data_IF_582632199152
#
_entry.id   IF_582632199152
#
_cell.length_a   1.000
_cell.length_b   1.000
_cell.length_c   1.000
_cell.angle_alpha   90.00
_cell.angle_beta   90.00
_cell.angle_gamma   90.00
#
_symmetry.space_group_name_H-M   'P 1'
#
loop_
_entity.id
_entity.type
_entity.pdbx_description
1 polymer ?
#
# COMPACT_ATOMS: atom_id res chain seq x y z
N UNK A 1 7.68 13.32 1.58
CA UNK A 1 8.67 11.90 1.49
C UNK A 1 8.64 11.18 0.39
N UNK A 2 8.76 10.22 -0.02
CA UNK A 2 9.14 9.40 -1.58
C UNK A 2 8.54 8.20 -1.64
N UNK A 3 7.42 7.26 -2.41
CA UNK A 3 6.90 5.90 -1.94
C UNK A 3 7.23 5.59 -3.39
N UNK A 4 7.97 4.19 -2.80
CA UNK A 4 8.29 3.12 -4.05
C UNK A 4 6.42 2.34 -4.16
N UNK A 5 5.85 2.35 -5.35
CA UNK A 5 4.69 1.29 -5.56
C UNK A 5 4.95 -0.57 -5.50
N UNK A 6 4.66 -0.90 -4.98
CA UNK A 6 5.37 -2.49 -5.21
C UNK A 6 3.68 -3.74 -5.04
N UNK A 7 2.65 -2.73 -4.75
CA UNK A 7 1.24 -3.36 -5.08
C UNK A 7 0.37 -2.39 -4.50
N UNK A 8 -1.00 -2.65 -4.77
CA UNK A 8 -2.56 -2.27 -4.30
C UNK A 8 -2.89 -3.18 -3.56
N UNK A 9 -4.47 -2.28 -2.72
CA UNK A 9 -5.59 -3.23 -2.31
C UNK A 9 -6.54 -3.43 -3.58
N UNK A 10 -7.27 -4.91 -3.24
CA UNK A 10 -7.91 -4.98 -4.32
C UNK A 10 -9.36 -3.80 -4.51
N UNK A 11 -9.56 -2.80 -3.64
CA UNK A 11 -10.84 -1.55 -3.83
C UNK A 11 -10.69 -0.70 -4.34
N UNK A 12 -10.88 -0.35 -5.46
CA UNK A 12 -11.01 1.13 -6.40
C UNK A 12 -12.04 1.73 -6.00
N UNK A 13 -11.70 3.08 -6.18
CA UNK A 13 -13.37 4.03 -6.35
C UNK A 13 -12.27 5.29 -6.82
N UNK A 14 -13.83 6.22 -7.91
CA UNK A 14 -13.26 6.99 -9.17
C UNK A 14 -14.38 7.97 -8.28
N UNK A 15 -13.26 9.50 -7.66
CA UNK A 15 -14.46 10.39 -7.08
C UNK A 15 -14.34 11.62 -8.92
N UNK A 16 -15.02 11.70 -9.93
CA UNK A 16 -14.96 12.44 -10.68
C UNK A 16 -15.34 13.99 -10.36
N UNK A 17 -14.50 15.06 -10.74
CA UNK A 17 -13.88 16.37 -10.48
C UNK A 17 -15.06 16.83 -11.78
N UNK A 18 -15.29 18.71 -11.67
CA UNK A 18 -15.65 18.97 -13.01
C UNK A 18 -14.15 18.95 -13.96
N UNK A 19 -12.78 19.31 -13.13
CA UNK A 19 -11.56 18.71 -14.16
C UNK A 19 -11.39 17.65 -13.76
N UNK A 20 -10.11 17.96 -14.81
CA UNK A 20 -9.05 16.65 -14.82
C UNK A 20 -8.39 16.62 -13.27
N UNK A 21 -7.95 17.81 -13.15
CA UNK A 21 -7.00 18.20 -11.53
C UNK A 21 -7.78 17.57 -10.42
N UNK A 22 -9.80 17.80 -10.34
CA UNK A 22 -10.40 17.89 -9.36
C UNK A 22 -10.87 16.46 -9.49
N UNK A 23 -10.56 15.35 -10.38
CA UNK A 23 -10.35 14.13 -10.32
C UNK A 23 -9.72 13.37 -9.68
N UNK A 24 -9.80 12.53 -9.11
CA UNK A 24 -9.16 11.47 -7.85
C UNK A 24 -9.68 10.21 -7.89
N UNK A 25 -8.57 9.36 -7.98
CA UNK A 25 -8.92 7.86 -7.64
C UNK A 25 -8.32 7.26 -6.32
N UNK A 26 -8.91 6.57 -5.63
CA UNK A 26 -8.80 5.98 -4.54
C UNK A 26 -8.35 4.76 -4.48
N UNK A 27 -7.19 3.55 -3.46
CA UNK A 27 -7.50 2.58 -3.35
C UNK A 27 -7.19 2.48 -1.80
N UNK A 28 -8.19 1.15 -1.60
CA UNK A 28 -7.67 0.54 -0.20
C UNK A 28 -8.15 -1.22 -0.25
N UNK A 29 -8.23 -1.56 0.71
CA UNK A 29 -8.02 -3.07 0.88
C UNK A 29 -9.88 -3.33 1.19
N UNK A 30 -10.05 -4.88 0.83
CA UNK A 30 -10.63 -5.54 0.65
C UNK A 30 -10.62 -6.73 0.61
N UNK A 31 -12.08 -7.99 0.77
CA UNK A 31 -12.17 -9.22 0.94
C UNK A 31 -13.08 -9.48 0.07
N UNK A 32 -12.82 -11.11 -0.51
CA UNK A 32 -13.90 -11.12 -1.52
C UNK A 32 -14.53 -12.30 -0.81
N UNK A 33 -15.95 -12.45 -0.90
CA UNK A 33 -17.00 -12.65 -0.09
C UNK A 33 -17.86 -13.12 -0.91
N UNK A 34 -17.90 -14.56 -1.68
CA UNK A 34 -19.25 -15.48 -2.29
C UNK A 34 -19.29 -14.42 -3.83
N UNK A 35 -18.24 -14.84 -4.15
CA UNK A 35 -18.07 -13.24 -5.81
C UNK A 35 -17.39 -12.01 -5.38
N UNK A 36 -17.87 -11.43 -4.45
CA UNK A 36 -18.29 -10.10 -4.64
C UNK A 36 -17.18 -10.05 -3.54
N UNK A 37 -16.55 -8.52 -3.53
CA UNK A 37 -15.55 -7.90 -3.10
C UNK A 37 -16.24 -6.98 -1.97
N UNK A 38 -15.70 -6.97 -0.97
CA UNK A 38 -16.49 -6.29 -0.10
C UNK A 38 -15.11 -5.76 0.83
N UNK A 39 -15.29 -4.27 1.25
CA UNK A 39 -14.54 -3.61 2.17
C UNK A 39 -14.09 -4.08 3.51
N UNK A 40 -15.31 -5.13 4.32
CA UNK A 40 -14.66 -5.54 5.38
C UNK A 40 -13.29 -5.01 6.22
N UNK A 41 -13.43 -3.50 6.51
CA UNK A 41 -11.95 -2.85 7.11
C UNK A 41 -12.65 -3.15 8.82
N UNK A 42 -11.02 -3.50 9.02
CA UNK A 42 -10.86 -3.34 10.30
C UNK A 42 -9.93 -2.23 10.74
N UNK A 43 -8.89 -1.66 9.67
CA UNK A 43 -8.30 -0.66 9.90
C UNK A 43 -8.47 0.23 8.69
N UNK A 44 -9.24 1.28 8.69
CA UNK A 44 -9.94 2.23 7.69
C UNK A 44 -8.18 3.08 7.21
N UNK A 45 -7.86 3.20 5.85
CA UNK A 45 -7.07 3.61 5.14
C UNK A 45 -7.08 4.10 3.80
N UNK A 46 -6.49 4.83 2.91
CA UNK A 46 -6.69 4.90 1.69
C UNK A 46 -5.35 5.69 0.84
N UNK A 47 -5.02 4.85 -0.18
CA UNK A 47 -4.33 5.96 -1.29
C UNK A 47 -5.06 6.71 -2.13
N UNK A 48 -4.43 8.38 -2.23
CA UNK A 48 -4.95 9.21 -3.42
C UNK A 48 -4.37 9.69 -4.36
N UNK A 49 -4.85 9.50 -5.55
CA UNK A 49 -3.77 9.38 -6.99
C UNK A 49 -4.86 11.01 -7.23
N UNK A 50 -4.43 12.21 -8.29
CA UNK A 50 -4.92 12.92 -8.67
C UNK A 50 -4.77 12.52 -9.88
N UNK A 51 -5.31 12.62 -11.04
CA UNK A 51 -5.66 12.80 -12.75
C UNK A 51 -4.29 12.92 -13.13
N UNK A 52 -3.64 13.98 -12.48
CA UNK A 52 -2.67 15.12 -12.88
C UNK A 52 -1.39 14.66 -12.39
N UNK A 53 -1.17 13.40 -11.94
CA UNK A 53 0.27 13.19 -11.32
C UNK A 53 0.77 12.43 -11.84
N UNK A 54 0.66 11.76 -13.17
CA UNK A 54 1.08 10.72 -13.62
C UNK A 54 0.75 9.17 -13.13
N UNK A 55 0.32 9.15 -12.92
CA UNK A 55 -0.97 7.74 -12.28
C UNK A 55 -1.64 7.29 -13.46
N UNK A 56 -1.49 6.32 -13.73
CA UNK A 56 -2.27 5.55 -15.33
C UNK A 56 -3.44 5.11 -14.67
N UNK A 57 -4.48 5.41 -14.33
CA UNK A 57 -5.64 4.74 -14.08
C UNK A 57 -6.11 3.45 -15.14
N UNK A 58 -6.10 3.59 -16.03
CA UNK A 58 -6.37 2.93 -17.24
C UNK A 58 -5.46 1.74 -17.22
N UNK A 59 -4.27 1.54 -16.63
CA UNK A 59 -3.51 0.33 -16.48
C UNK A 59 -3.01 0.59 -15.20
N UNK A 60 -3.37 0.67 -14.04
CA UNK A 60 -3.26 0.67 -12.71
C UNK A 60 -2.07 -0.43 -12.45
N UNK A 61 -1.48 -1.48 -13.12
CA UNK A 61 -0.30 -2.55 -12.87
C UNK A 61 0.65 -2.05 -13.20
N UNK A 62 0.72 -1.01 -14.44
CA UNK A 62 1.75 -0.08 -14.67
C UNK A 62 2.50 1.19 -13.78
N UNK A 63 1.81 1.40 -12.84
CA UNK A 63 2.00 1.96 -11.81
C UNK A 63 2.83 1.62 -10.62
N UNK A 64 3.19 -0.08 -10.86
CA UNK A 64 4.44 -0.68 -10.08
C UNK A 64 5.44 -0.69 -10.46
N UNK A 65 6.41 -0.49 -9.43
CA UNK A 65 7.94 0.41 -9.62
C UNK A 65 8.52 1.56 -9.83
N UNK A 66 7.19 2.42 -9.90
CA UNK A 66 6.97 3.67 -9.98
C UNK A 66 6.85 4.68 -9.03
N UNK A 67 8.06 5.80 -8.60
CA UNK A 67 8.46 6.56 -6.97
C UNK A 67 7.29 7.64 -7.72
N UNK A 68 6.14 7.76 -6.39
CA UNK A 68 5.88 9.23 -6.25
C UNK A 68 5.97 9.77 -5.00
N UNK A 69 5.94 11.15 -5.10
CA UNK A 69 6.09 11.85 -4.09
C UNK A 69 4.89 11.85 -3.55
N UNK A 70 4.79 11.88 -1.70
CA UNK A 70 3.96 12.22 -1.64
C UNK A 70 3.70 13.05 0.02
N UNK A 71 2.42 13.64 0.54
CA UNK A 71 2.32 14.32 1.47
C UNK A 71 2.89 13.28 2.67
N UNK A 72 2.71 14.43 3.59
CA UNK A 72 3.15 13.59 4.99
C UNK A 72 2.00 12.59 5.71
N UNK A 73 2.96 12.00 6.35
CA UNK A 73 1.85 10.45 6.68
C UNK A 73 1.00 11.05 7.82
N UNK A 74 -0.93 10.92 7.84
CA UNK A 74 -1.38 11.17 8.69
C UNK A 74 -1.07 10.83 10.12
N UNK A 75 -0.71 11.85 11.54
CA UNK A 75 -0.48 11.31 12.75
C UNK A 75 -1.76 10.43 13.64
N UNK A 76 -3.09 11.21 13.11
CA UNK A 76 -4.32 10.59 13.72
C UNK A 76 -5.57 10.43 12.38
N UNK A 77 -6.39 9.97 12.69
CA UNK A 77 -8.07 9.46 11.45
C UNK A 77 -7.43 8.53 10.23
N UNK A 78 -8.48 8.92 9.65
CA UNK A 78 -8.88 8.04 8.66
C UNK A 78 -7.50 8.19 7.50
N UNK A 79 -6.60 7.33 7.43
CA UNK A 79 -5.75 7.61 6.88
C UNK A 79 -5.68 7.72 5.26
N UNK A 80 -5.62 9.22 4.56
CA UNK A 80 -5.61 9.15 3.42
C UNK A 80 -3.81 10.08 3.02
N UNK A 81 -3.53 8.89 2.22
CA UNK A 81 -2.00 9.21 1.86
C UNK A 81 -2.29 9.39 0.65
N UNK A 82 -1.80 10.80 0.55
CA UNK A 82 -1.91 11.54 -1.09
C UNK A 82 -0.46 11.59 -2.05
N UNK A 83 -0.67 10.68 -3.14
CA UNK A 83 0.28 10.56 -3.76
C UNK A 83 -0.19 11.40 -5.06
N UNK A 84 1.45 12.73 -4.77
CA UNK A 84 1.07 13.99 -5.55
C UNK A 84 1.49 13.90 -7.11
N UNK A 85 2.56 13.44 -7.23
CA UNK A 85 3.11 13.43 -8.78
C UNK A 85 4.47 12.30 -9.08
N UNK A 86 4.65 11.04 -9.51
CA UNK A 86 5.67 10.53 -10.16
C UNK A 86 7.06 11.60 -9.77
N UNK A 87 7.78 10.85 -9.20
CA UNK A 87 9.25 11.46 -8.96
C UNK A 87 9.76 11.36 -10.62
N UNK A 88 10.79 12.42 -10.60
CA UNK A 88 11.89 12.42 -11.97
C UNK A 88 12.91 11.32 -10.97
N UNK A 89 13.44 10.30 -11.95
CA UNK A 89 14.43 10.00 -11.66
C UNK A 89 14.43 9.05 -10.98
N UNK A 90 15.68 8.13 -11.01
CA UNK A 90 15.97 6.69 -9.74
C UNK A 90 15.99 7.35 -8.15
N UNK A 91 14.84 7.63 -7.93
CA UNK A 91 15.13 7.34 -6.42
C UNK A 91 14.90 6.57 -5.22
N UNK A 92 15.77 6.75 -4.29
CA UNK A 92 15.78 5.20 -3.32
C UNK A 92 14.23 5.71 -2.51
N UNK A 93 13.24 5.61 -2.10
CA UNK A 93 12.22 5.44 -1.55
C UNK A 93 12.06 5.53 0.28
N UNK A 94 11.78 6.35 0.52
CA UNK A 94 11.56 6.27 2.10
C UNK A 94 10.70 5.20 2.18
N UNK A 95 9.90 5.08 1.64
CA UNK A 95 8.88 3.87 1.79
C UNK A 95 8.81 3.00 0.79
N UNK A 96 8.29 1.76 0.91
CA UNK A 96 7.66 0.74 -0.46
C UNK A 96 6.20 0.49 0.26
N UNK A 97 5.40 0.45 -0.45
CA UNK A 97 3.52 0.32 -0.49
C UNK A 97 3.43 -1.14 -0.88
N UNK A 98 3.48 -1.81 0.08
CA UNK A 98 3.09 -3.66 -0.37
C UNK A 98 1.47 -3.75 0.06
N UNK A 99 1.12 -4.45 -0.50
CA UNK A 99 0.12 -5.37 -0.64
C UNK A 99 0.27 -6.60 -0.17
N UNK A 100 -0.59 -6.79 0.85
CA UNK A 100 -0.34 -8.27 1.26
C UNK A 100 -1.71 -8.97 1.68
N UNK A 101 -1.67 -10.10 1.67
CA UNK A 101 -2.64 -11.29 1.72
C UNK A 101 -2.52 -12.72 2.67
N UNK A 102 -3.26 -12.78 3.35
CA UNK A 102 -2.93 -14.20 4.09
C UNK A 102 -2.60 -15.00 3.51
N UNK A 103 -2.71 -15.25 1.84
CA UNK A 103 -1.78 -16.30 1.03
C UNK A 103 0.00 -16.09 1.05
N UNK A 104 -0.12 -14.74 0.94
CA UNK A 104 1.72 -14.25 1.13
C UNK A 104 2.02 -14.43 2.47
N UNK A 105 1.72 -14.02 3.02
CA UNK A 105 2.17 -13.80 4.77
C UNK A 105 1.53 -14.37 5.84
N UNK A 106 0.51 -14.84 5.61
CA UNK A 106 -0.41 -15.38 6.84
C UNK A 106 -1.29 -14.35 7.32
N UNK A 107 -1.85 -14.81 7.84
CA UNK A 107 -2.64 -13.82 9.14
C UNK A 107 -1.57 -12.92 9.61
N UNK A 108 -1.32 -11.65 9.30
CA UNK A 108 -0.84 -11.09 9.92
C UNK A 108 -1.51 -10.57 11.82
N UNK A 109 -0.57 -10.81 12.73
CA UNK A 109 -1.04 -10.77 14.16
C UNK A 109 -0.88 -9.22 14.83
N UNK A 110 -1.73 -8.46 14.31
CA UNK A 110 -2.24 -6.89 13.98
C UNK A 110 -2.18 -6.61 16.01
N UNK A 111 -2.35 -7.65 16.52
CA UNK A 111 -3.48 -7.39 18.05
C UNK A 111 -1.75 -7.65 18.85
N UNK A 112 -1.01 -8.55 18.36
CA UNK A 112 0.49 -8.77 19.55
C UNK A 112 1.70 -7.68 19.26
N UNK A 113 1.84 -7.18 20.45
CA UNK A 113 3.17 -6.60 20.62
C UNK A 113 4.13 -7.11 19.76
N UNK A 114 4.73 -5.92 18.84
CA UNK A 114 6.09 -6.64 18.04
C UNK A 114 5.52 -7.42 16.91
N UNK A 115 4.53 -7.50 16.68
CA UNK A 115 3.99 -7.96 15.28
C UNK A 115 4.86 -7.38 13.81
N UNK A 116 5.54 -5.89 14.09
CA UNK A 116 5.84 -5.21 12.82
C UNK A 116 6.89 -4.44 13.51
N UNK A 117 7.76 -4.23 12.50
CA UNK A 117 9.08 -2.94 12.99
C UNK A 117 8.53 -1.98 13.90
N UNK A 118 8.75 -0.68 13.93
CA UNK A 118 8.27 0.25 14.84
C UNK A 118 7.95 1.75 13.71
N UNK A 119 8.66 1.59 12.52
CA UNK A 119 8.91 2.40 11.48
C UNK A 119 7.31 2.07 10.19
N UNK A 120 7.07 0.53 10.18
CA UNK A 120 6.06 0.07 9.52
C UNK A 120 4.87 0.85 9.63
N UNK A 121 4.13 1.71 8.71
CA UNK A 121 2.90 1.73 8.79
C UNK A 121 2.11 0.91 8.24
N UNK A 122 0.57 0.36 9.08
CA UNK A 122 -0.45 -0.11 8.40
C UNK A 122 -1.55 0.92 7.92
N UNK A 123 -1.42 0.75 6.83
CA UNK A 123 -2.03 2.04 5.74
C UNK A 123 -3.38 1.60 6.34
N UNK A 124 -4.05 0.61 5.84
CA UNK A 124 -5.60 -0.37 5.74
C UNK A 124 -5.38 -1.42 6.02
N UNK A 125 -6.81 -2.04 6.59
CA UNK A 125 -6.63 -3.90 6.90
C UNK A 125 -7.87 -3.90 6.41
N UNK A 126 -8.63 -4.83 5.67
CA UNK A 126 -9.92 -5.74 5.76
C UNK A 126 -9.60 -7.21 6.04
N UNK A 127 -10.60 -7.52 6.80
CA UNK A 127 -10.38 -8.49 7.27
C UNK A 127 -11.90 -9.46 7.20
N UNK A 128 -11.99 -10.74 6.99
CA UNK A 128 -13.32 -11.50 7.13
C UNK A 128 -12.86 -12.77 7.26
N UNK A 129 -12.98 -13.56 8.58
CA UNK A 129 -12.73 -14.97 8.90
C UNK A 129 -10.90 -15.11 8.84
N UNK A 130 -10.58 -15.91 7.97
CA UNK A 130 -8.87 -15.67 8.04
C UNK A 130 -8.34 -15.56 6.81
N UNK A 131 -9.23 -14.42 5.95
CA UNK A 131 -8.83 -14.08 5.27
C UNK A 131 -8.60 -12.71 5.28
N UNK A 132 -7.11 -11.93 5.33
CA UNK A 132 -6.87 -10.40 5.13
C UNK A 132 -6.09 -9.82 3.62
N UNK A 133 -6.40 -8.38 3.98
CA UNK A 133 -5.58 -7.85 3.04
C UNK A 133 -5.08 -6.88 3.67
N UNK A 134 -3.93 -6.60 3.68
CA UNK A 134 -3.25 -5.25 4.45
C UNK A 134 -2.65 -4.40 3.08
N UNK A 135 -2.82 -2.90 3.24
CA UNK A 135 -1.82 -2.31 2.82
C UNK A 135 -1.05 -1.68 3.41
N UNK A 136 0.63 -1.69 3.59
CA UNK A 136 1.41 -1.72 4.47
C UNK A 136 2.37 -0.85 3.68
N UNK A 137 3.10 0.36 4.59
CA UNK A 137 4.09 1.30 4.09
C UNK A 137 5.61 0.52 4.99
N UNK A 138 6.09 0.36 4.28
CA UNK A 138 7.63 -0.50 4.34
C UNK A 138 8.70 0.35 4.55
N UNK A 139 9.77 1.15 5.04
CA UNK A 139 10.76 1.11 5.37
C UNK A 139 11.87 0.22 4.24
N UNK A 140 13.09 0.16 3.76
CA UNK A 140 14.23 -1.05 3.64
C UNK A 140 14.11 -1.53 4.87
N UNK A 141 14.57 -2.96 4.72
CA UNK A 141 14.72 -3.84 5.80
C UNK A 141 13.81 -3.84 6.80
N UNK A 142 12.98 -3.37 6.73
CA UNK A 142 11.77 -3.30 7.84
C UNK A 142 11.33 -4.53 7.96
N UNK A 143 10.28 -4.71 8.58
CA UNK A 143 9.91 -6.56 8.72
C UNK A 143 8.31 -6.39 9.15
N UNK A 144 7.56 -7.19 8.66
CA UNK A 144 6.51 -8.19 9.12
C UNK A 144 6.00 -9.24 9.80
N UNK A 145 5.46 -9.94 10.41
CA UNK A 145 5.86 -10.93 11.09
C UNK A 145 4.15 -11.19 10.60
N UNK A 146 3.59 -12.27 10.33
CA UNK A 146 2.22 -13.06 9.93
C UNK A 146 2.24 -14.26 9.87
N UNK A 147 1.01 -15.26 9.72
CA UNK A 147 0.63 -16.41 10.10
C UNK A 147 1.90 -17.50 9.12
N UNK A 148 2.40 -17.09 8.36
CA UNK A 148 3.77 -17.66 7.50
C UNK A 148 5.07 -17.38 8.24
N UNK A 149 4.86 -16.85 9.01
CA UNK A 149 6.51 -16.23 9.42
C UNK A 149 6.88 -15.20 9.72
N UNK A 150 8.18 -14.65 9.28
CA UNK A 150 8.54 -12.84 9.18
C UNK A 150 8.75 -12.55 7.87
N UNK A 151 8.77 -11.82 7.27
CA UNK A 151 9.15 -10.78 6.12
C UNK A 151 9.60 -9.63 6.47
N UNK A 152 10.60 -9.26 5.23
CA UNK A 152 11.26 -8.17 5.47
C UNK A 152 11.34 -7.67 3.48
N UNK A 153 11.37 -6.00 3.64
CA UNK A 153 10.80 -5.52 2.63
C UNK A 153 12.76 -5.43 2.44
N UNK A 154 13.34 -6.03 1.16
CA UNK A 154 14.64 -6.04 0.72
C UNK A 154 13.89 -4.97 -0.61
N UNK A 155 15.49 -4.62 -0.50
CA UNK A 155 15.16 -3.45 -1.84
C UNK A 155 16.09 -4.10 -3.10
N UNK A 156 15.66 -3.70 -4.21
CA UNK A 156 16.18 -4.53 -5.19
C UNK A 156 18.29 -3.70 -5.31
N UNK A 157 19.08 -4.73 -5.70
CA UNK A 157 20.33 -3.81 -5.79
C UNK A 157 20.13 -2.61 -6.98
N UNK A 158 19.93 -3.52 -8.18
CA UNK A 158 20.04 -3.08 -9.56
C UNK A 158 19.07 -1.83 -10.14
N UNK A 159 18.15 -2.07 -8.90
CA UNK A 159 16.60 -1.00 -9.24
C UNK A 159 16.10 -0.60 -7.86
N UNK A 160 17.07 0.32 -7.26
CA UNK A 160 16.66 1.07 -5.93
C UNK A 160 15.43 1.72 -5.54
N UNK A 161 15.04 1.72 -6.52
CA UNK A 161 13.25 2.31 -6.58
C UNK A 161 12.17 1.07 -6.29
N UNK A 162 12.77 -0.37 -6.29
CA UNK A 162 12.14 -1.48 -5.93
C UNK A 162 12.38 -2.11 -5.23
N UNK A 163 11.42 -2.77 -4.41
CA UNK A 163 11.74 -3.74 -3.26
C UNK A 163 10.67 -4.96 -3.18
N UNK A 164 10.84 -6.18 -2.68
CA UNK A 164 10.21 -7.61 -2.31
C UNK A 164 10.13 -7.45 -0.92
N UNK A 165 9.05 -7.67 -0.73
CA UNK A 165 8.57 -8.66 0.17
C UNK A 165 8.86 -9.84 0.51
N UNK A 166 10.10 -10.33 1.61
CA UNK A 166 10.76 -12.08 0.77
C UNK A 166 10.48 -12.28 2.85
N UNK A 167 10.29 -13.77 2.31
CA UNK A 167 10.84 -14.28 4.12
C UNK A 167 11.85 -14.48 4.96
N UNK A 168 11.98 -13.92 5.80
CA UNK A 168 13.40 -14.16 6.51
C UNK A 168 12.80 -15.65 7.58
#
# INVERSE_FOLDING_TARGET
MIIGLEGFGSVWSLRLGSTLARTAFYNTTGITTDGKLRHRTRVFGQLRFNAVGGFNPDHIERNIGRVFEAGDLPETGARCLLLHHISNGPALPDYFLFAVTSDSTGGLDIERSGWKSDSVVLLSLSQFREQQEALLLMPAHSWIRGGLGRFVAEPCLDRPWRAFLLPN
#
